data_IF_929958649779
#
_entry.id   IF_929958649779
#
_cell.length_a   1.000
_cell.length_b   1.000
_cell.length_c   1.000
_cell.angle_alpha   90.00
_cell.angle_beta   90.00
_cell.angle_gamma   90.00
#
_symmetry.space_group_name_H-M   'P 1'
#
loop_
_entity.id
_entity.type
_entity.pdbx_description
1 polymer ?
#
# COMPACT_ATOMS: atom_id res chain seq x y z
N UNK A 1 26.05 -17.29 2.64
CA UNK A 1 25.57 -17.69 4.36
C UNK A 1 24.13 -17.23 3.80
N UNK A 2 23.21 -17.99 3.85
CA UNK A 2 21.13 -17.76 3.05
C UNK A 2 20.92 -18.04 4.54
N UNK A 3 20.58 -16.31 5.14
CA UNK A 3 19.46 -16.55 6.11
C UNK A 3 18.26 -17.21 5.52
N UNK A 4 17.77 -18.40 6.71
CA UNK A 4 16.08 -18.97 6.48
C UNK A 4 15.04 -17.77 6.35
N UNK A 5 14.01 -18.23 5.59
CA UNK A 5 12.67 -17.51 5.08
C UNK A 5 11.97 -17.29 6.84
N UNK A 6 12.47 -16.94 7.67
CA UNK A 6 11.41 -16.16 8.70
C UNK A 6 10.00 -16.13 8.05
N UNK A 7 8.88 -17.05 8.77
CA UNK A 7 7.91 -16.86 8.50
C UNK A 7 7.05 -16.14 9.28
N UNK A 8 7.39 -14.97 9.27
CA UNK A 8 6.16 -13.67 10.25
C UNK A 8 5.22 -13.76 9.73
N UNK A 9 4.18 -14.50 10.54
CA UNK A 9 3.18 -13.58 11.00
C UNK A 9 2.36 -12.39 10.46
N UNK A 10 2.14 -12.21 9.46
CA UNK A 10 2.05 -11.16 9.16
C UNK A 10 0.36 -10.79 9.60
N UNK A 11 -0.18 -11.05 10.50
CA UNK A 11 -1.34 -10.36 11.47
C UNK A 11 -1.21 -9.54 12.53
N UNK A 12 -1.57 -8.22 11.71
CA UNK A 12 -1.70 -7.18 12.23
C UNK A 12 -1.84 -7.59 13.63
N UNK A 13 -1.80 -6.49 14.50
CA UNK A 13 -2.45 -6.73 16.23
C UNK A 13 -3.59 -6.56 16.48
N UNK A 14 -4.57 -6.82 16.96
CA UNK A 14 -5.97 -7.15 17.51
C UNK A 14 -6.33 -6.43 17.29
N UNK A 15 -5.78 -5.23 18.16
CA UNK A 15 -5.93 -3.50 18.96
C UNK A 15 -6.14 -2.92 17.71
N UNK A 16 -5.42 -3.13 16.73
CA UNK A 16 -4.98 -2.03 15.35
C UNK A 16 -6.54 -2.46 14.57
N UNK A 17 -6.28 -4.11 14.19
CA UNK A 17 -7.26 -4.74 13.53
C UNK A 17 -8.81 -4.09 13.69
N UNK A 18 -9.18 -3.75 14.74
CA UNK A 18 -10.34 -3.04 15.38
C UNK A 18 -10.67 -1.57 15.01
N UNK A 19 -9.16 -1.02 15.22
CA UNK A 19 -9.22 0.56 15.24
C UNK A 19 -9.52 0.65 13.38
N UNK A 20 -9.07 -0.24 12.79
CA UNK A 20 -8.87 -0.72 11.20
C UNK A 20 -10.67 -0.66 10.54
N UNK A 21 -11.24 -1.73 11.09
CA UNK A 21 -12.09 -2.32 10.91
C UNK A 21 -13.04 -1.33 11.52
N UNK A 22 -13.56 -0.37 12.19
CA UNK A 22 -14.13 0.25 12.51
C UNK A 22 -14.28 1.61 11.78
N UNK A 23 -13.04 2.38 11.70
CA UNK A 23 -12.79 2.99 10.83
C UNK A 23 -13.47 2.73 8.99
N UNK A 24 -12.96 1.21 8.59
CA UNK A 24 -13.84 1.01 7.65
C UNK A 24 -15.21 1.12 7.38
N UNK A 25 -16.32 0.73 8.26
CA UNK A 25 -17.33 0.43 8.78
C UNK A 25 -18.11 1.95 8.59
N UNK A 26 -17.40 2.89 9.59
CA UNK A 26 -17.34 4.55 9.29
C UNK A 26 -17.56 4.95 7.58
N UNK A 27 -16.57 4.69 7.07
CA UNK A 27 -16.43 4.90 5.19
C UNK A 27 -17.48 3.87 4.93
N UNK A 28 -18.17 3.37 4.71
CA UNK A 28 -19.23 2.25 4.34
C UNK A 28 -20.29 3.26 4.40
N UNK A 29 -20.75 2.84 5.62
CA UNK A 29 -21.64 4.35 6.47
C UNK A 29 -22.02 5.51 5.26
N UNK A 30 -20.67 6.65 5.13
CA UNK A 30 -20.41 7.62 4.88
C UNK A 30 -21.21 7.25 3.37
N UNK A 31 -20.40 6.40 2.37
CA UNK A 31 -20.76 6.08 1.03
C UNK A 31 -22.29 5.44 1.19
N UNK A 32 -23.10 4.66 1.83
CA UNK A 32 -24.21 4.37 1.97
C UNK A 32 -25.13 5.58 2.06
N UNK A 33 -25.07 6.39 2.56
CA UNK A 33 -26.33 7.22 2.79
C UNK A 33 -25.98 8.29 1.82
N UNK A 34 -24.72 8.61 0.90
CA UNK A 34 -24.80 9.22 -0.57
C UNK A 34 -25.52 8.03 -1.28
N UNK A 35 -25.73 6.66 -1.47
CA UNK A 35 -26.37 6.35 -2.22
C UNK A 35 -25.19 5.19 -3.13
N UNK A 36 -24.20 4.96 -2.61
CA UNK A 36 -22.96 4.63 -3.31
C UNK A 36 -22.44 3.10 -2.79
N UNK A 37 -22.24 2.70 -3.67
CA UNK A 37 -21.75 0.74 -3.13
C UNK A 37 -20.45 0.94 -4.09
N UNK A 38 -19.84 0.40 -3.18
CA UNK A 38 -17.75 0.24 -3.46
C UNK A 38 -17.90 -0.89 -4.79
N UNK A 39 -18.38 -1.99 -4.82
CA UNK A 39 -18.79 -2.89 -5.73
C UNK A 39 -17.04 -3.85 -5.48
N UNK A 40 -16.04 -3.41 -5.23
CA UNK A 40 -14.71 -4.33 -4.53
C UNK A 40 -14.11 -4.05 -3.76
N UNK A 41 -14.42 -3.94 -2.52
CA UNK A 41 -14.18 -3.97 -1.07
C UNK A 41 -13.34 -5.17 -0.39
N UNK A 42 -11.80 -5.04 -0.93
CA UNK A 42 -10.91 -5.83 0.20
C UNK A 42 -10.08 -5.16 0.45
N UNK A 43 -9.13 -6.01 1.36
CA UNK A 43 -8.12 -5.50 1.97
C UNK A 43 -6.84 -4.66 1.32
N UNK A 44 -6.89 -4.71 -0.33
CA UNK A 44 -6.05 -4.12 -1.13
C UNK A 44 -6.73 -3.18 -1.39
N UNK A 45 -7.57 -2.82 -1.39
CA UNK A 45 -8.25 -1.57 -1.24
C UNK A 45 -9.32 -0.81 -0.10
N UNK A 46 -8.16 -1.04 0.90
CA UNK A 46 -8.07 -0.04 2.13
C UNK A 46 -6.17 0.03 2.29
N UNK A 47 -6.44 1.48 2.23
CA UNK A 47 -5.32 2.40 2.42
C UNK A 47 -5.05 2.80 4.00
N UNK A 48 -3.78 3.13 4.30
CA UNK A 48 -3.55 3.58 5.83
C UNK A 48 -2.82 5.27 4.98
N UNK A 49 -3.70 6.32 5.67
CA UNK A 49 -3.25 7.68 5.21
C UNK A 49 -1.71 7.92 5.44
N UNK A 50 -0.48 8.71 4.60
CA UNK A 50 0.40 9.30 5.08
C UNK A 50 0.43 10.22 5.83
N UNK A 51 0.89 10.93 7.53
CA UNK A 51 0.34 11.58 8.23
C UNK A 51 0.93 13.14 7.45
N UNK A 52 0.78 14.55 6.77
CA UNK A 52 1.26 15.27 6.06
C UNK A 52 1.50 15.16 4.68
N UNK A 53 1.62 14.13 4.10
CA UNK A 53 1.94 13.63 2.92
C UNK A 53 1.40 14.55 1.85
N UNK A 54 0.81 15.43 2.51
CA UNK A 54 0.03 16.78 1.57
C UNK A 54 0.64 18.13 1.39
N UNK A 55 1.26 18.10 2.36
CA UNK A 55 2.96 19.20 2.79
C UNK A 55 4.02 18.96 2.80
N UNK A 56 4.60 17.29 1.91
CA UNK A 56 5.68 17.20 2.02
C UNK A 56 6.42 16.77 0.68
N UNK A 57 7.60 17.51 0.76
CA UNK A 57 7.98 17.88 -0.43
C UNK A 57 8.50 16.14 -1.02
N UNK A 58 8.67 16.51 -2.18
CA UNK A 58 9.10 14.72 -2.88
C UNK A 58 10.26 14.18 -2.38
N UNK A 59 11.21 15.41 -2.38
CA UNK A 59 12.96 15.35 -1.75
C UNK A 59 12.75 14.46 -0.52
N UNK A 60 11.88 15.04 0.80
CA UNK A 60 11.51 14.53 1.95
C UNK A 60 10.81 13.46 2.03
N UNK A 61 10.00 13.27 1.13
CA UNK A 61 9.35 11.70 0.78
C UNK A 61 10.41 10.98 0.45
N UNK A 62 11.11 11.14 -0.74
CA UNK A 62 12.53 10.13 -0.96
C UNK A 62 13.07 9.89 0.12
N UNK A 63 13.51 11.21 0.96
CA UNK A 63 14.52 11.00 1.88
C UNK A 63 13.85 9.82 2.97
N UNK A 64 12.66 9.77 3.40
CA UNK A 64 11.92 8.89 4.23
C UNK A 64 11.61 7.55 3.39
N UNK A 65 11.78 7.16 2.18
CA UNK A 65 11.68 6.13 1.41
C UNK A 65 13.22 5.02 1.81
N UNK A 66 14.19 5.97 2.42
CA UNK A 66 16.00 5.66 2.75
C UNK A 66 16.80 5.20 1.82
N UNK A 67 17.54 4.10 1.71
CA UNK A 67 18.69 3.90 0.79
C UNK A 67 17.96 3.27 -0.32
N UNK A 68 17.60 3.97 -1.58
CA UNK A 68 17.44 3.09 -2.77
C UNK A 68 18.42 1.68 -3.18
N UNK A 69 17.84 0.37 -2.49
CA UNK A 69 18.64 -0.53 -3.45
C UNK A 69 18.40 -0.52 -4.49
N UNK A 70 19.25 -1.21 -5.72
CA UNK A 70 19.27 -1.31 -6.97
C UNK A 70 20.05 -2.61 -7.35
N UNK A 71 19.59 -3.03 -7.89
CA UNK A 71 20.16 -4.87 -8.32
C UNK A 71 20.26 -5.05 -9.87
N UNK A 72 21.52 -5.46 -10.48
CA UNK A 72 21.55 -5.63 -11.71
C UNK A 72 20.70 -7.03 -12.36
N UNK A 73 20.25 -6.22 -13.37
CA UNK A 73 19.66 -6.93 -14.07
C UNK A 73 20.58 -7.92 -15.15
N UNK A 74 20.32 -9.12 -14.32
CA UNK A 74 21.30 -10.56 -15.32
C UNK A 74 20.34 -11.38 -16.14
N UNK A 75 20.68 -11.94 -17.36
CA UNK A 75 20.09 -13.34 -18.27
C UNK A 75 20.28 -14.31 -17.31
N UNK A 76 19.80 -15.18 -17.16
CA UNK A 76 19.38 -16.15 -16.15
C UNK A 76 20.73 -17.46 -16.87
N UNK A 77 20.87 -16.98 -18.38
CA UNK A 77 21.60 -18.15 -19.07
C UNK A 77 23.07 -17.27 -19.56
N UNK A 78 23.30 -16.28 -17.94
CA UNK A 78 24.79 -15.63 -17.88
C UNK A 78 25.36 -14.84 -19.71
N UNK A 79 24.16 -14.74 -20.64
CA UNK A 79 24.22 -14.05 -22.05
C UNK A 79 24.38 -12.30 -21.54
N UNK A 80 24.88 -11.79 -22.41
CA UNK A 80 24.67 -10.14 -22.92
C UNK A 80 23.06 -9.75 -22.69
N UNK A 81 22.60 -8.60 -22.52
CA UNK A 81 21.37 -7.86 -22.51
C UNK A 81 21.42 -7.27 -23.61
N UNK A 82 20.29 -7.62 -23.95
CA UNK A 82 20.13 -6.73 -25.55
C UNK A 82 19.77 -5.55 -24.83
N UNK A 83 19.80 -4.54 -25.95
CA UNK A 83 19.95 -3.07 -25.81
C UNK A 83 18.25 -2.10 -25.23
N UNK A 84 17.16 -3.01 -25.44
CA UNK A 84 16.14 -2.97 -25.19
C UNK A 84 15.83 -3.13 -23.27
N UNK A 85 16.76 -3.95 -22.94
CA UNK A 85 16.22 -4.43 -21.36
C UNK A 85 16.72 -3.44 -20.62
N UNK A 86 16.23 -3.40 -19.25
CA UNK A 86 16.51 -2.59 -18.44
C UNK A 86 17.98 -2.94 -17.46
N UNK A 87 19.06 -2.34 -17.32
CA UNK A 87 20.43 -2.63 -16.95
C UNK A 87 20.23 -2.92 -15.52
N UNK A 88 18.84 -2.18 -14.47
CA UNK A 88 19.06 -1.99 -13.48
C UNK A 88 17.34 -2.28 -12.96
N UNK A 89 17.44 -3.36 -11.48
CA UNK A 89 15.75 -2.79 -10.67
C UNK A 89 16.05 -1.99 -9.37
N UNK A 90 15.08 -1.35 -9.48
CA UNK A 90 14.66 -0.68 -7.55
C UNK A 90 14.02 -1.73 -6.92
N UNK A 91 14.75 -2.45 -6.15
CA UNK A 91 14.20 -3.22 -4.78
C UNK A 91 13.25 -2.50 -3.87
N UNK A 92 11.87 -3.20 -3.78
CA UNK A 92 10.96 -2.36 -2.65
C UNK A 92 11.00 -1.95 -1.63
N UNK A 93 10.78 -0.79 -1.20
CA UNK A 93 11.58 0.06 -0.43
C UNK A 93 10.10 0.03 0.77
N UNK A 94 10.26 0.31 2.26
CA UNK A 94 9.16 0.62 3.14
C UNK A 94 9.19 1.72 3.70
N UNK A 95 8.58 2.72 3.74
CA UNK A 95 8.54 4.08 4.28
C UNK A 95 9.03 3.93 5.56
N UNK A 96 9.89 4.67 5.92
CA UNK A 96 10.86 5.25 7.64
C UNK A 96 9.55 5.54 8.23
N UNK A 97 9.50 4.84 9.67
CA UNK A 97 8.47 5.43 10.19
C UNK A 97 6.86 4.96 10.58
N UNK A 98 6.71 3.59 9.82
CA UNK A 98 5.66 3.23 9.79
C UNK A 98 5.02 2.49 11.01
N UNK A 99 5.61 2.55 11.76
CA UNK A 99 5.19 2.69 13.39
C UNK A 99 4.55 3.69 13.73
N UNK A 100 4.88 4.60 13.09
CA UNK A 100 4.20 5.92 13.55
C UNK A 100 2.59 5.79 12.42
N UNK A 101 2.06 5.32 11.93
CA UNK A 101 1.29 5.28 10.92
C UNK A 101 0.88 4.45 11.41
N UNK A 102 0.59 3.36 12.20
CA UNK A 102 0.09 2.41 12.96
C UNK A 102 -0.60 2.81 14.12
N UNK A 103 0.57 3.55 15.10
CA UNK A 103 0.07 4.33 16.43
C UNK A 103 -1.31 4.96 16.50
N UNK A 104 -1.08 5.64 15.02
CA UNK A 104 -2.53 6.24 14.85
C UNK A 104 -3.24 6.13 13.37
N UNK A 105 -3.91 5.33 12.90
CA UNK A 105 -3.91 4.71 11.75
C UNK A 105 -5.28 5.85 10.37
N UNK A 106 -4.63 6.80 10.52
CA UNK A 106 -6.21 7.49 9.70
C UNK A 106 -6.30 5.84 8.16
N UNK A 107 -7.66 5.37 8.24
CA UNK A 107 -8.13 4.89 6.95
C UNK A 107 -8.37 5.31 5.88
N UNK A 108 -8.32 4.97 4.51
CA UNK A 108 -8.85 5.47 3.38
C UNK A 108 -9.65 4.02 2.51
N UNK A 109 -10.50 4.08 2.14
CA UNK A 109 -11.37 3.42 1.22
C UNK A 109 -10.90 4.11 -0.28
N UNK A 110 -9.91 2.96 -1.20
CA UNK A 110 -9.64 3.45 -2.43
C UNK A 110 -9.89 2.70 -3.47
N UNK A 111 -9.37 3.05 -4.57
CA UNK A 111 -10.30 2.02 -6.08
C UNK A 111 -11.56 1.89 -5.92
N UNK A 112 -12.63 3.09 -6.84
CA UNK A 112 -13.92 2.74 -6.83
C UNK A 112 -13.58 2.42 -8.32
N UNK A 113 -13.42 2.24 -8.94
CA UNK A 113 -13.47 1.55 -10.01
C UNK A 113 -14.47 0.52 -10.68
N UNK A 114 -15.09 -0.27 -9.59
CA UNK A 114 -16.22 -0.82 -9.71
C UNK A 114 -17.77 -0.27 -9.08
N UNK A 115 -17.03 0.87 -8.35
CA UNK A 115 -18.14 1.42 -8.35
C UNK A 115 -20.05 1.95 -8.14
N UNK A 116 -20.78 1.54 -8.21
CA UNK A 116 -22.25 1.66 -8.22
C UNK A 116 -23.08 2.72 -7.45
N UNK A 117 -24.29 3.77 -8.24
CA UNK A 117 -25.63 4.06 -7.59
C UNK A 117 -26.12 2.92 -7.35
N UNK A 118 -27.08 2.69 -5.98
CA UNK A 118 -28.02 2.24 -5.36
C UNK A 118 -28.94 1.80 -6.53
N UNK A 119 -29.26 3.03 -7.41
CA UNK A 119 -30.43 2.73 -8.70
C UNK A 119 -29.86 2.19 -9.93
N UNK A 120 -28.21 2.03 -10.21
CA UNK A 120 -27.82 1.31 -11.16
C UNK A 120 -26.68 0.41 -11.22
N UNK A 121 -26.88 -0.43 -9.75
CA UNK A 121 -26.37 -1.49 -9.76
C UNK A 121 -25.76 -2.59 -11.37
N UNK A 122 -24.77 -3.40 -10.82
CA UNK A 122 -24.40 -4.40 -12.08
C UNK A 122 -25.53 -6.01 -12.11
#
# INVERSE_FOLDING_TARGET
MALAPTVYSYRLPATLVKVVAKQVLQRLDFLAVNDIAHGDLHTKNIAMALPDLNSLSEEDFVARLGEIATGAVTRVNGGPLEDNFPTETIEPTSFRGFNNILSRPSVKIIDFGETFFGNNGP
#
